data_IF_037455513906
#
_entry.id   IF_037455513906
#
_cell.length_a   1.000
_cell.length_b   1.000
_cell.length_c   1.000
_cell.angle_alpha   90.00
_cell.angle_beta   90.00
_cell.angle_gamma   90.00
#
_symmetry.space_group_name_H-M   'P 1'
#
loop_
_entity.id
_entity.type
_entity.pdbx_description
1 polymer ?
#
# COMPACT_ATOMS: atom_id res chain seq x y z
N UNK A 1 -51.44 33.87 44.38
CA UNK A 1 -50.95 32.94 43.06
C UNK A 1 -50.43 33.13 41.84
N UNK A 2 -49.98 33.17 41.04
CA UNK A 2 -49.15 32.29 41.01
C UNK A 2 -47.56 33.09 40.17
N UNK A 3 -46.47 32.79 40.26
CA UNK A 3 -45.20 33.15 39.87
C UNK A 3 -44.91 32.16 38.39
N UNK A 4 -44.54 33.07 37.70
CA UNK A 4 -44.16 32.48 36.10
C UNK A 4 -42.60 33.36 35.88
N UNK A 5 -41.29 32.67 36.04
CA UNK A 5 -40.04 33.20 35.87
C UNK A 5 -39.83 32.39 34.49
N UNK A 6 -39.31 33.18 33.42
CA UNK A 6 -39.46 32.83 32.14
C UNK A 6 -37.45 32.95 32.70
N UNK A 7 -37.23 31.64 32.47
CA UNK A 7 -36.03 31.12 32.27
C UNK A 7 -35.33 30.95 30.80
N UNK A 8 -34.70 31.92 30.37
CA UNK A 8 -33.71 32.13 29.16
C UNK A 8 -32.65 30.95 28.82
N UNK A 9 -32.97 29.58 28.55
CA UNK A 9 -32.02 28.81 28.38
C UNK A 9 -31.07 29.46 27.22
N UNK A 10 -30.18 30.07 27.65
CA UNK A 10 -28.81 30.13 26.19
C UNK A 10 -28.50 28.58 26.06
N UNK A 11 -28.86 28.16 25.12
CA UNK A 11 -28.59 27.05 24.45
C UNK A 11 -27.28 27.18 24.10
N UNK A 12 -25.99 26.82 24.57
CA UNK A 12 -24.37 26.88 23.90
C UNK A 12 -24.60 25.90 23.48
N UNK A 13 -24.81 25.93 21.58
CA UNK A 13 -24.83 24.92 20.62
C UNK A 13 -22.76 24.85 20.69
N UNK A 14 -22.50 23.74 21.93
CA UNK A 14 -21.19 23.49 21.47
C UNK A 14 -20.90 22.57 19.96
N UNK A 15 -20.72 23.42 19.10
CA UNK A 15 -19.72 22.60 17.61
C UNK A 15 -19.11 21.79 17.87
N UNK A 16 -19.42 20.47 18.04
CA UNK A 16 -18.41 19.60 18.32
C UNK A 16 -17.56 19.75 16.84
N UNK A 17 -16.35 20.31 17.32
CA UNK A 17 -15.20 20.45 16.05
C UNK A 17 -14.38 19.33 16.39
N UNK A 18 -15.31 18.53 15.01
CA UNK A 18 -14.70 17.57 14.15
C UNK A 18 -13.80 18.17 13.75
N UNK A 19 -12.37 16.73 14.29
CA UNK A 19 -11.02 17.09 13.62
C UNK A 19 -11.09 17.47 12.38
N UNK A 20 -11.13 18.34 11.93
CA UNK A 20 -10.66 18.25 10.22
C UNK A 20 -9.66 17.13 10.09
N UNK A 21 -10.08 16.36 8.71
CA UNK A 21 -9.65 15.30 8.11
C UNK A 21 -8.13 15.94 7.77
N UNK A 22 -7.29 15.23 8.17
CA UNK A 22 -5.68 15.50 8.25
C UNK A 22 -5.45 15.34 6.92
N UNK A 23 -5.42 16.47 5.90
CA UNK A 23 -5.32 16.43 4.11
C UNK A 23 -3.87 15.95 3.84
N UNK A 24 -2.81 15.45 5.46
CA UNK A 24 -1.72 14.78 4.91
C UNK A 24 -1.71 13.43 5.30
N UNK A 25 -2.78 13.06 5.67
CA UNK A 25 -2.62 11.26 6.57
C UNK A 25 -2.30 10.75 5.23
N UNK A 26 -1.62 9.76 4.59
CA UNK A 26 -1.90 8.70 3.76
C UNK A 26 -2.15 7.72 3.63
N UNK A 27 -3.36 6.67 2.86
CA UNK A 27 -3.48 5.37 2.96
C UNK A 27 -3.17 4.37 3.28
N UNK A 28 -3.83 3.72 4.64
CA UNK A 28 -2.60 2.74 4.27
C UNK A 28 -2.28 1.48 3.37
N UNK A 29 -1.09 1.14 3.83
CA UNK A 29 -0.77 0.03 2.59
C UNK A 29 -1.74 -1.19 2.60
N UNK A 30 -2.02 -1.73 1.79
CA UNK A 30 -2.78 -3.21 1.87
C UNK A 30 -2.20 -4.51 1.12
N UNK A 31 -1.90 -4.98 1.21
CA UNK A 31 -1.57 -6.66 1.12
C UNK A 31 -2.95 -6.97 0.20
N UNK A 32 -2.48 -8.14 -1.05
CA UNK A 32 -3.58 -8.23 -1.87
C UNK A 32 -4.65 -9.60 -1.07
N UNK A 33 -5.28 -9.77 -1.22
CA UNK A 33 -5.75 -11.81 -1.00
C UNK A 33 -5.52 -12.33 -2.61
N UNK A 34 -4.16 -12.67 -2.13
CA UNK A 34 -3.41 -13.28 -3.40
C UNK A 34 -4.52 -14.69 -3.83
N UNK A 35 -5.28 -14.88 -2.82
CA UNK A 35 -6.12 -16.50 -3.29
C UNK A 35 -7.38 -15.78 -4.18
N UNK A 36 -8.04 -14.88 -3.82
CA UNK A 36 -9.18 -14.45 -4.07
C UNK A 36 -8.30 -14.01 -5.66
N UNK A 37 -7.54 -12.56 -5.44
CA UNK A 37 -6.98 -12.42 -6.96
C UNK A 37 -6.50 -13.74 -8.17
N UNK A 38 -5.91 -14.42 -7.97
CA UNK A 38 -6.04 -15.31 -8.85
C UNK A 38 -7.02 -16.47 -9.29
N UNK A 39 -7.87 -16.11 -8.69
CA UNK A 39 -9.10 -16.45 -9.31
C UNK A 39 -9.83 -16.06 -10.47
N UNK A 40 -9.25 -14.53 -10.28
CA UNK A 40 -10.15 -14.24 -11.62
C UNK A 40 -9.11 -14.14 -12.71
N UNK A 41 -10.10 -13.75 -13.77
CA UNK A 41 -9.53 -13.92 -14.89
C UNK A 41 -8.62 -12.40 -15.03
N UNK A 42 -7.42 -12.04 -15.88
CA UNK A 42 -6.76 -11.39 -16.31
C UNK A 42 -7.67 -9.37 -16.61
N UNK A 43 -8.74 -9.72 -16.97
CA UNK A 43 -9.35 -8.50 -17.12
C UNK A 43 -10.01 -8.58 -15.98
N UNK A 44 -10.58 -9.01 -15.28
CA UNK A 44 -11.33 -8.28 -14.04
C UNK A 44 -10.43 -8.28 -13.42
N UNK A 45 -9.01 -8.44 -13.25
CA UNK A 45 -8.00 -8.50 -11.81
C UNK A 45 -7.70 -7.01 -12.32
N UNK A 46 -7.55 -5.94 -12.97
CA UNK A 46 -7.58 -4.78 -12.90
C UNK A 46 -8.65 -3.68 -12.27
N UNK A 47 -10.27 -4.65 -12.24
CA UNK A 47 -10.85 -3.51 -12.33
C UNK A 47 -11.86 -3.89 -10.69
N UNK A 48 -10.27 -4.78 -9.82
CA UNK A 48 -10.84 -5.04 -8.46
C UNK A 48 -10.33 -4.07 -7.35
N UNK A 49 -11.52 -3.92 -6.64
CA UNK A 49 -11.37 -2.96 -5.57
C UNK A 49 -10.02 -3.42 -4.61
N UNK A 50 -9.44 -2.33 -4.31
CA UNK A 50 -7.40 -2.23 -3.24
C UNK A 50 -8.11 -3.22 -2.48
N UNK A 51 -9.17 -3.31 -1.64
CA UNK A 51 -9.36 -3.96 -0.60
C UNK A 51 -8.89 -5.93 -1.45
N UNK A 52 -8.93 -5.97 -2.44
CA UNK A 52 -8.97 -7.79 -3.02
C UNK A 52 -7.71 -7.50 -3.46
N UNK A 53 -7.25 -6.77 -4.21
CA UNK A 53 -6.20 -6.30 -5.12
C UNK A 53 -5.05 -6.64 -4.78
N UNK A 54 -5.19 -5.60 -3.11
CA UNK A 54 -3.66 -5.01 -2.73
C UNK A 54 -3.35 -3.63 -3.08
N UNK A 55 -2.98 -2.88 -2.70
CA UNK A 55 -2.54 -1.35 -3.11
C UNK A 55 -1.86 -1.24 -4.20
N UNK A 56 -0.56 -2.30 -4.39
CA UNK A 56 0.17 -2.55 -5.72
C UNK A 56 -0.72 -2.82 -6.74
N UNK A 57 -1.49 -4.18 -7.12
CA UNK A 57 -1.97 -3.77 -8.16
C UNK A 57 -3.00 -3.00 -8.45
N UNK A 58 -3.78 -2.38 -7.49
CA UNK A 58 -4.58 -1.29 -7.64
C UNK A 58 -4.13 0.02 -7.82
N UNK A 59 -2.89 0.26 -7.87
CA UNK A 59 -2.78 1.68 -8.12
C UNK A 59 -2.05 0.83 -9.72
N UNK A 60 -1.06 0.08 -9.76
CA UNK A 60 -0.61 -0.36 -11.52
C UNK A 60 -1.97 -0.52 -12.34
N UNK A 61 -3.13 -0.57 -11.85
CA UNK A 61 -4.21 -0.44 -12.56
C UNK A 61 -4.88 0.79 -13.02
N UNK A 62 -4.54 1.79 -12.94
CA UNK A 62 -4.60 3.04 -13.17
C UNK A 62 -3.79 3.41 -14.61
N UNK A 63 -2.17 2.71 -14.78
CA UNK A 63 -1.85 2.70 -16.07
C UNK A 63 -1.98 1.61 -16.84
N UNK A 64 -2.75 0.69 -17.23
CA UNK A 64 -3.33 -0.29 -17.64
C UNK A 64 -3.53 0.08 -18.91
N UNK A 65 -3.03 -0.62 -19.96
CA UNK A 65 -3.21 -0.04 -21.69
C UNK A 65 -3.80 -0.32 -22.13
N UNK A 66 -5.05 -1.16 -21.87
CA UNK A 66 -6.82 -1.46 -22.35
C UNK A 66 -7.84 -0.62 -21.73
N UNK A 67 -7.18 0.21 -21.39
CA UNK A 67 -8.10 1.17 -20.31
C UNK A 67 -8.72 0.75 -19.43
N UNK A 68 -9.18 -0.40 -19.24
CA UNK A 68 -9.69 -0.86 -17.67
C UNK A 68 -8.87 -0.44 -16.82
N UNK A 69 -9.32 0.30 -15.70
CA UNK A 69 -9.12 0.49 -14.38
C UNK A 69 -10.32 0.49 -13.50
N UNK A 70 -9.52 0.27 -12.01
CA UNK A 70 -10.35 0.30 -11.03
C UNK A 70 -11.12 1.54 -10.64
N UNK A 71 -11.92 1.58 -9.77
CA UNK A 71 -12.39 2.73 -9.41
C UNK A 71 -11.91 3.65 -8.60
N UNK A 72 -11.37 4.85 -8.64
CA UNK A 72 -10.65 5.97 -7.84
C UNK A 72 -10.23 7.32 -8.31
N UNK A 73 -10.05 8.25 -7.18
CA UNK A 73 -9.96 9.45 -8.06
C UNK A 73 -8.56 10.00 -8.83
N UNK A 74 -7.34 8.61 -9.22
CA UNK A 74 -6.37 8.70 -9.22
C UNK A 74 -6.08 8.90 -10.65
N UNK A 75 -4.89 9.76 -11.19
CA UNK A 75 -4.72 10.29 -12.56
C UNK A 75 -3.84 8.68 -13.33
N UNK A 76 -2.67 8.64 -12.20
CA UNK A 76 -2.10 7.31 -12.85
C UNK A 76 -1.67 5.95 -11.67
N UNK A 77 -1.09 5.51 -12.13
CA UNK A 77 -0.59 4.62 -10.95
C UNK A 77 0.57 5.54 -9.71
N UNK A 78 1.60 6.29 -9.92
CA UNK A 78 2.37 7.09 -9.06
C UNK A 78 1.50 8.34 -8.14
N UNK A 79 0.29 8.97 -8.72
CA UNK A 79 -0.42 9.65 -8.21
C UNK A 79 -1.35 8.55 -7.20
N UNK A 80 -1.11 7.23 -7.28
CA UNK A 80 -2.10 6.49 -6.55
C UNK A 80 -1.24 6.41 -5.60
N UNK A 81 0.12 5.59 -6.04
CA UNK A 81 1.06 5.54 -4.36
C UNK A 81 1.39 6.70 -3.79
N UNK A 82 1.60 7.96 -4.35
CA UNK A 82 2.12 9.12 -3.29
C UNK A 82 0.95 9.32 -2.31
N UNK A 83 -0.38 8.88 -2.39
CA UNK A 83 -1.41 8.69 -1.58
C UNK A 83 -1.54 7.56 -0.85
N UNK A 84 -0.65 7.10 -0.44
CA UNK A 84 -0.36 5.60 -0.05
C UNK A 84 0.96 5.62 1.44
N UNK A 85 0.90 4.89 2.19
CA UNK A 85 1.75 4.63 2.87
C UNK A 85 2.99 3.67 2.23
N UNK A 86 4.48 3.52 2.16
CA UNK A 86 5.06 2.77 1.07
C UNK A 86 4.72 1.15 2.39
N UNK A 87 5.12 0.20 1.32
CA UNK A 87 4.76 -1.01 1.52
C UNK A 87 5.73 -1.30 2.44
N UNK A 88 5.01 -2.11 3.60
CA UNK A 88 6.07 -2.46 4.61
C UNK A 88 6.92 -2.96 4.43
N UNK A 89 8.21 -2.88 5.02
CA UNK A 89 9.64 -3.79 5.33
C UNK A 89 9.44 -4.58 5.36
N UNK A 90 10.43 -5.71 4.83
CA UNK A 90 10.06 -7.55 4.96
C UNK A 90 11.23 -7.66 5.28
N UNK A 91 11.23 -8.91 6.79
CA UNK A 91 12.37 -9.32 7.19
C UNK A 91 12.49 -10.71 6.41
N UNK A 92 13.83 -11.02 6.03
CA UNK A 92 13.65 -12.70 5.35
C UNK A 92 13.09 -13.41 6.54
N UNK A 93 12.76 -14.48 5.94
CA UNK A 93 12.13 -15.62 6.82
C UNK A 93 13.11 -16.95 6.79
N UNK A 94 13.70 -16.92 7.96
CA UNK A 94 14.54 -18.46 7.77
C UNK A 94 14.16 -19.58 7.73
N UNK A 95 13.28 -19.73 8.05
CA UNK A 95 12.19 -21.24 6.83
C UNK A 95 12.68 -21.48 4.99
N UNK A 96 12.54 -20.54 4.69
CA UNK A 96 12.66 -20.23 3.06
C UNK A 96 14.30 -21.12 2.96
N UNK A 97 15.29 -21.08 3.69
CA UNK A 97 16.54 -21.63 3.39
C UNK A 97 17.47 -20.00 3.06
N UNK A 98 18.66 -20.49 2.14
CA UNK A 98 19.40 -19.37 1.70
C UNK A 98 19.12 -18.29 0.72
N UNK A 99 18.79 -16.86 0.58
CA UNK A 99 18.63 -15.99 -0.66
C UNK A 99 19.51 -15.97 -1.71
N UNK A 100 18.98 -17.46 -2.53
CA UNK A 100 20.34 -17.89 -3.56
C UNK A 100 19.15 -17.61 -5.21
N UNK A 101 19.98 -18.11 -6.28
CA UNK A 101 19.40 -18.43 -7.41
C UNK A 101 17.99 -19.63 -7.30
N UNK A 102 18.39 -20.72 -6.19
CA UNK A 102 17.06 -21.30 -6.00
C UNK A 102 15.80 -20.51 -5.55
N UNK A 103 16.55 -20.14 -4.52
CA UNK A 103 15.02 -19.00 -3.68
C UNK A 103 14.23 -18.01 -5.19
N UNK A 104 14.87 -17.82 -6.08
CA UNK A 104 14.98 -16.82 -6.98
C UNK A 104 14.59 -15.67 -6.79
N UNK A 105 15.69 -15.33 -4.93
CA UNK A 105 15.35 -13.81 -4.53
C UNK A 105 13.89 -13.54 -4.43
N UNK A 106 13.34 -14.14 -4.54
CA UNK A 106 11.67 -13.61 -3.99
C UNK A 106 11.43 -13.22 -2.50
N UNK A 107 10.99 -12.26 -2.78
CA UNK A 107 10.98 -10.75 -1.28
C UNK A 107 9.89 -11.76 -0.45
N UNK A 108 9.25 -12.69 -0.42
CA UNK A 108 9.01 -13.37 1.06
C UNK A 108 9.70 -14.11 1.73
N UNK A 109 10.51 -14.73 0.74
CA UNK A 109 11.78 -15.89 1.45
C UNK A 109 12.41 -14.42 1.90
N UNK A 110 13.17 -13.51 0.83
CA UNK A 110 14.38 -12.88 1.04
C UNK A 110 14.48 -11.77 2.11
N UNK A 111 13.52 -10.84 2.01
CA UNK A 111 12.75 -9.79 2.47
C UNK A 111 13.01 -8.77 1.69
N UNK A 112 13.29 -7.52 2.00
CA UNK A 112 13.10 -6.00 1.35
C UNK A 112 15.16 -6.10 0.72
N UNK A 113 15.47 -6.20 1.86
CA UNK A 113 17.27 -5.61 1.40
C UNK A 113 17.09 -6.74 0.52
N UNK A 114 17.58 -8.02 0.52
CA UNK A 114 18.13 -8.70 -0.61
C UNK A 114 17.36 -8.53 -2.08
N UNK A 115 16.01 -8.84 -1.97
CA UNK A 115 15.18 -7.96 -2.96
C UNK A 115 15.24 -7.21 -3.91
N UNK A 116 15.68 -6.03 -3.07
CA UNK A 116 15.84 -4.89 -3.30
C UNK A 116 17.10 -4.68 -4.37
N UNK A 117 18.20 -5.30 -3.91
CA UNK A 117 19.31 -5.35 -4.23
C UNK A 117 19.62 -6.36 -5.21
N UNK A 118 19.13 -7.33 -4.91
CA UNK A 118 19.21 -8.09 -6.73
C UNK A 118 18.61 -7.13 -8.11
N UNK A 119 18.13 -6.34 -7.53
CA UNK A 119 17.39 -5.30 -8.94
C UNK A 119 18.83 -4.96 -10.11
N UNK A 120 20.06 -4.76 -9.23
CA UNK A 120 20.80 -4.31 -9.65
C UNK A 120 22.16 -5.44 -10.18
N UNK A 121 22.30 -6.44 -9.95
CA UNK A 121 22.71 -7.46 -10.51
C UNK A 121 22.36 -8.08 -12.60
N UNK A 122 23.19 -8.46 -13.12
CA UNK A 122 22.69 -8.40 -14.22
C UNK A 122 22.74 -10.03 -14.48
N UNK A 123 22.37 -10.50 -15.44
CA UNK A 123 21.52 -12.21 -15.37
C UNK A 123 21.12 -12.79 -14.51
N UNK A 124 21.02 -11.95 -13.12
CA UNK A 124 20.00 -12.85 -11.83
C UNK A 124 19.27 -12.23 -11.03
N UNK A 125 18.44 -11.64 -11.99
CA UNK A 125 17.31 -10.89 -11.96
C UNK A 125 16.64 -11.55 -10.74
N UNK A 126 15.83 -10.78 -9.04
CA UNK A 126 14.56 -11.52 -8.68
C UNK A 126 13.76 -11.72 -9.22
N UNK A 127 12.96 -12.69 -8.72
CA UNK A 127 11.70 -13.05 -9.02
C UNK A 127 10.16 -12.58 -8.24
N UNK A 128 9.26 -12.03 -8.70
CA UNK A 128 9.23 -10.92 -10.20
C UNK A 128 10.35 -9.67 -9.79
N UNK A 129 10.74 -9.50 -11.20
CA UNK A 129 11.68 -8.22 -11.29
C UNK A 129 10.87 -6.99 -11.52
N UNK A 130 10.31 -6.07 -10.52
CA UNK A 130 9.55 -5.13 -10.50
C UNK A 130 9.53 -4.20 -10.72
N UNK A 131 10.88 -4.02 -10.26
CA UNK A 131 11.38 -2.23 -10.62
C UNK A 131 12.83 -2.14 -11.24
N UNK A 132 13.54 -1.17 -12.26
CA UNK A 132 14.25 -1.27 -12.74
C UNK A 132 15.30 -1.19 -12.53
N UNK A 133 15.51 -1.03 -10.90
CA UNK A 133 17.14 -0.58 -10.15
C UNK A 133 16.68 -0.70 -8.51
N UNK A 134 17.54 -1.31 -8.06
CA UNK A 134 17.45 -1.36 -6.08
C UNK A 134 16.92 0.09 -5.94
N UNK A 135 17.73 0.99 -6.26
CA UNK A 135 17.25 2.56 -5.79
C UNK A 135 15.80 2.77 -5.33
N UNK A 136 14.84 2.65 -7.02
CA UNK A 136 13.50 2.61 -7.01
C UNK A 136 12.99 2.01 -6.50
N UNK A 137 13.31 0.47 -6.29
CA UNK A 137 12.91 -0.35 -5.53
C UNK A 137 12.92 -0.15 -3.55
N UNK A 138 13.88 0.77 -3.08
CA UNK A 138 14.09 0.95 -2.08
C UNK A 138 13.45 1.90 -1.73
N UNK A 139 12.90 2.96 -2.58
CA UNK A 139 12.06 4.40 -2.53
C UNK A 139 10.50 3.57 -2.44
N UNK A 140 9.95 2.31 -2.89
CA UNK A 140 9.00 1.58 -2.69
C UNK A 140 8.49 1.50 -0.80
N UNK A 141 9.23 1.10 -0.58
CA UNK A 141 9.44 0.40 0.57
C UNK A 141 9.27 1.30 1.74
N UNK A 142 8.85 1.17 3.29
CA UNK A 142 9.33 1.69 4.39
C UNK A 142 10.16 1.37 4.96
N UNK A 143 11.07 2.11 5.95
CA UNK A 143 12.10 2.02 6.21
C UNK A 143 12.81 1.20 7.43
N UNK A 144 13.79 -0.07 6.79
CA UNK A 144 13.93 -0.59 7.77
C UNK A 144 13.60 -0.48 9.26
N UNK A 145 12.90 -1.47 10.31
CA UNK A 145 12.92 -1.33 11.49
C UNK A 145 14.33 -0.96 12.33
N UNK A 146 14.33 -0.35 13.03
CA UNK A 146 15.45 0.64 13.96
C UNK A 146 15.76 -0.90 14.85
N UNK A 147 17.08 -1.86 14.78
CA UNK A 147 17.23 -2.18 15.46
C UNK A 147 17.14 -1.75 17.03
N UNK A 148 16.34 -2.68 17.65
CA UNK A 148 16.82 -1.70 19.09
C UNK A 148 18.17 -2.45 19.71
N UNK A 149 19.42 -1.75 19.40
CA UNK A 149 20.45 -2.10 20.90
C UNK A 149 20.62 -2.73 21.73
#
# INVERSE_FOLDING_TARGET
>A
MKFAITAVLCSAASAAILPTPNSNLLLPWKEADIYTVMQKNPLEMYTLPEAISGTWLYCQGFNNPSGLRPDGPYKDAQDCLDKHEKKPWLQPDPAFGPCDKRSHYIEEACGTDVYCKQHDVQDDLPVPALFDNSAECFNFYSQPPVSKA
#
